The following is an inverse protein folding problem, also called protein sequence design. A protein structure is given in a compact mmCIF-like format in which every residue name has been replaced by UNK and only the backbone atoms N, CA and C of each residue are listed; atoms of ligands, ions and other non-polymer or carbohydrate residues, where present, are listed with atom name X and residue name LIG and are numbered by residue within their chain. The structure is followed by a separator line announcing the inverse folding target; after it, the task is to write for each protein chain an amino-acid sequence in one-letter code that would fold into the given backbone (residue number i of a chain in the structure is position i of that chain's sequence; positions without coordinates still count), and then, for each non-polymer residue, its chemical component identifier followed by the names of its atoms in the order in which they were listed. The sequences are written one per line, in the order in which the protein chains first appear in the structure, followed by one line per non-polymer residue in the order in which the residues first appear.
data_IF_939905607547
#
_entry.id   IF_939905607547
#
_cell.length_a   1.000
_cell.length_b   1.000
_cell.length_c   1.000
_cell.angle_alpha   90.00
_cell.angle_beta   90.00
_cell.angle_gamma   90.00
#
_symmetry.space_group_name_H-M   'P 1'
#
loop_
_entity.id
_entity.type
_entity.pdbx_description
1 polymer ?
#
# COMPACT_ATOMS: atom_id res chain seq x y z
N UNK A 1 -1.32 2.74 23.54
CA UNK A 1 -0.28 3.93 22.61
C UNK A 1 -0.98 4.85 22.52
N UNK A 2 -0.27 6.12 22.48
CA UNK A 2 -1.30 6.98 22.05
C UNK A 2 -1.69 7.46 20.85
N UNK A 3 -2.72 7.77 19.83
CA UNK A 3 -3.03 8.15 18.92
C UNK A 3 -2.55 8.70 18.17
N UNK A 4 -1.39 9.68 18.67
CA UNK A 4 -0.46 10.27 17.72
C UNK A 4 0.73 9.08 17.48
N UNK A 5 1.12 8.35 18.09
CA UNK A 5 2.22 7.55 17.95
C UNK A 5 2.30 6.46 17.26
N UNK A 6 0.97 5.59 16.90
CA UNK A 6 0.28 4.89 15.89
C UNK A 6 0.19 5.56 14.37
N UNK A 7 -0.26 7.24 14.52
CA UNK A 7 0.00 7.75 13.30
C UNK A 7 1.64 7.62 12.95
N UNK A 8 2.22 7.92 13.75
CA UNK A 8 3.53 8.57 13.15
C UNK A 8 4.41 6.91 13.40
N UNK A 9 4.23 6.24 13.70
CA UNK A 9 4.50 4.65 13.31
C UNK A 9 4.03 4.23 11.53
N UNK A 10 2.54 4.76 11.47
CA UNK A 10 2.14 4.03 10.29
C UNK A 10 2.89 4.71 9.05
N UNK A 11 2.72 6.50 9.58
CA UNK A 11 3.55 7.29 8.28
C UNK A 11 5.07 6.85 7.96
N UNK A 12 5.85 6.45 9.37
CA UNK A 12 7.03 5.92 8.52
C UNK A 12 7.12 4.55 8.52
N UNK A 13 6.38 3.52 8.52
CA UNK A 13 6.06 2.73 7.67
C UNK A 13 5.83 2.69 6.09
N UNK A 14 4.90 3.60 5.82
CA UNK A 14 4.70 4.07 4.86
C UNK A 14 5.57 4.49 3.69
N UNK A 15 6.42 5.34 4.10
CA UNK A 15 7.58 6.27 4.26
C UNK A 15 8.44 5.27 3.67
N UNK A 16 8.97 4.64 4.86
CA UNK A 16 10.02 3.31 4.40
C UNK A 16 10.02 2.74 3.29
N UNK A 17 8.85 2.00 2.90
CA UNK A 17 7.95 0.62 2.07
C UNK A 17 8.35 1.86 0.84
N UNK A 18 7.92 2.73 0.53
CA UNK A 18 8.04 3.53 -0.23
C UNK A 18 9.49 4.22 -0.92
N UNK A 19 9.99 4.49 0.20
CA UNK A 19 11.84 4.85 -0.24
C UNK A 19 12.24 3.76 -0.65
N UNK A 20 12.27 2.35 -0.09
CA UNK A 20 13.06 1.25 -0.24
C UNK A 20 12.54 0.67 -1.82
N UNK A 21 10.67 0.85 -2.03
CA UNK A 21 10.65 0.50 -3.75
C UNK A 21 11.61 1.41 -4.87
N UNK A 22 11.73 2.50 -4.06
CA UNK A 22 12.46 3.68 -5.41
C UNK A 22 14.07 3.31 -5.40
N UNK A 23 14.67 2.83 -3.60
CA UNK A 23 15.69 2.98 -3.49
C UNK A 23 16.64 1.25 -4.10
N UNK A 24 15.66 0.47 -3.90
CA UNK A 24 16.26 -0.80 -4.23
C UNK A 24 15.73 -1.08 -5.92
N UNK A 25 14.86 -0.99 -6.30
CA UNK A 25 14.43 -1.14 -7.43
C UNK A 25 13.27 0.19 -8.83
N UNK A 26 14.20 0.70 -8.65
CA UNK A 26 13.75 2.13 -9.31
C UNK A 26 13.43 1.71 -10.96
N UNK A 27 13.99 0.73 -12.07
CA UNK A 27 13.95 0.24 -13.26
C UNK A 27 12.48 -0.46 -13.34
N UNK A 28 11.80 -1.19 -11.43
CA UNK A 28 11.33 -2.08 -11.76
C UNK A 28 9.56 -0.94 -11.95
N UNK A 29 9.85 -0.14 -11.17
CA UNK A 29 8.69 1.05 -10.90
C UNK A 29 8.33 1.63 -12.13
N UNK A 30 9.06 1.36 -13.60
CA UNK A 30 8.69 1.89 -14.55
C UNK A 30 8.17 0.90 -15.54
N UNK A 31 8.77 -0.27 -15.35
CA UNK A 31 8.11 -1.33 -15.85
C UNK A 31 6.61 -2.16 -15.41
N UNK A 32 6.65 -1.64 -14.32
CA UNK A 32 4.90 -2.02 -13.76
C UNK A 32 3.84 -0.28 -13.71
N UNK A 33 4.42 0.57 -14.18
CA UNK A 33 3.78 1.41 -14.18
C UNK A 33 3.19 1.59 -16.19
N UNK A 34 4.19 0.92 -16.73
CA UNK A 34 3.79 0.62 -18.14
C UNK A 34 2.99 -0.58 -18.24
N UNK A 35 2.97 -1.70 -17.67
CA UNK A 35 2.06 -2.59 -17.76
C UNK A 35 0.42 -2.09 -17.03
N UNK A 36 0.72 -1.37 -16.06
CA UNK A 36 -0.59 -0.50 -15.42
C UNK A 36 -1.10 -0.07 -16.56
N UNK A 37 -0.62 1.02 -17.30
CA UNK A 37 -1.10 2.42 -18.36
C UNK A 37 -1.53 1.55 -19.13
N UNK A 38 -1.30 -0.03 -20.02
CA UNK A 38 -2.02 -0.65 -20.83
C UNK A 38 -3.09 -1.17 -20.45
N UNK A 39 -3.42 -1.35 -19.14
CA UNK A 39 -4.77 -1.88 -18.60
C UNK A 39 -5.66 -0.64 -18.90
N UNK A 40 -6.92 -1.28 -19.47
CA UNK A 40 -8.56 -0.35 -19.26
C UNK A 40 -8.43 -0.15 -17.77
N UNK A 41 -8.88 1.31 -17.80
CA UNK A 41 -9.45 1.79 -16.45
C UNK A 41 -10.15 1.39 -15.58
N UNK A 42 -11.10 0.54 -16.07
CA UNK A 42 -12.16 -0.47 -15.19
C UNK A 42 -11.12 -1.06 -14.31
N UNK A 43 -10.27 -1.95 -15.23
CA UNK A 43 -9.19 -3.57 -14.43
C UNK A 43 -8.33 -2.33 -13.53
N UNK A 44 -7.99 -1.13 -13.64
CA UNK A 44 -7.06 -0.52 -12.61
C UNK A 44 -8.15 -0.45 -11.56
N UNK A 45 -9.28 0.31 -11.72
CA UNK A 45 -9.86 0.65 -10.72
C UNK A 45 -10.45 -0.29 -9.67
N UNK A 46 -10.49 -1.70 -10.03
CA UNK A 46 -11.25 -3.02 -9.83
C UNK A 46 -9.95 -3.31 -8.68
N UNK A 47 -8.67 -3.05 -9.84
CA UNK A 47 -7.63 -4.19 -8.82
C UNK A 47 -6.95 -2.70 -7.61
N UNK A 48 -7.38 -1.35 -7.74
CA UNK A 48 -7.43 -0.35 -6.41
C UNK A 48 -8.19 -0.58 -5.42
N UNK A 49 -9.85 -0.95 -5.78
CA UNK A 49 -10.95 -1.46 -5.06
C UNK A 49 -10.37 -2.20 -4.09
N UNK A 50 -9.82 -3.77 -5.44
CA UNK A 50 -8.92 -5.17 -4.50
C UNK A 50 -8.13 -4.86 -3.37
N UNK A 51 -7.18 -3.83 -3.64
CA UNK A 51 -5.92 -4.06 -2.73
C UNK A 51 -6.05 -2.95 -1.40
N UNK A 52 -7.86 -1.72 -1.63
CA UNK A 52 -7.97 -1.27 -0.55
C UNK A 52 -8.74 -2.22 0.26
N UNK A 53 -9.82 -2.67 -0.31
CA UNK A 53 -10.51 -3.87 0.90
C UNK A 53 -9.53 -4.69 1.26
N UNK A 54 -8.66 -5.43 0.85
CA UNK A 54 -7.92 -6.20 1.38
C UNK A 54 -6.85 -5.62 2.46
N UNK A 55 -6.27 -4.32 2.34
CA UNK A 55 -5.73 -3.34 3.42
C UNK A 55 -6.56 -2.94 4.66
N UNK A 56 -8.06 -2.58 4.21
CA UNK A 56 -9.22 -2.55 4.98
C UNK A 56 -9.44 -3.59 6.25
N UNK A 57 -9.53 -5.20 5.46
CA UNK A 57 -9.80 -6.38 6.13
C UNK A 57 -8.23 -6.74 6.78
N UNK A 58 -7.28 -6.08 6.54
CA UNK A 58 -6.49 -6.66 6.87
C UNK A 58 -5.76 -5.95 8.26
N UNK A 59 -6.13 -4.37 8.45
CA UNK A 59 -6.00 -3.62 9.59
C UNK A 59 -6.95 -4.30 10.33
N UNK A 60 -8.36 -4.38 10.12
CA UNK A 60 -9.34 -5.02 10.95
C UNK A 60 -9.01 -6.49 11.51
N UNK A 61 -8.13 -7.60 10.65
CA UNK A 61 -8.13 -8.65 11.59
C UNK A 61 -6.77 -8.17 12.63
N UNK A 62 -5.60 -7.32 11.91
CA UNK A 62 -4.80 -6.97 13.06
C UNK A 62 -5.38 -6.44 14.90
N UNK A 63 -6.21 -5.16 14.40
CA UNK A 63 -7.34 -4.88 15.60
C UNK A 63 -8.17 -5.97 16.48
N UNK A 64 -8.82 -7.04 15.52
CA UNK A 64 -9.03 -7.91 16.05
C UNK A 64 -8.56 -9.13 16.70
N UNK A 65 -7.40 -9.25 16.31
CA UNK A 65 -6.32 -10.34 17.20
C UNK A 65 -5.71 -9.31 18.61
N UNK A 66 -5.53 -8.56 18.47
CA UNK A 66 -4.47 -7.18 19.34
C UNK A 66 -5.18 -6.79 19.97
N UNK A 67 -6.69 -6.56 20.19
CA UNK A 67 -7.37 -5.86 21.35
C UNK A 67 -8.53 -7.30 21.74
#
# INVERSE_FOLDING_TARGET
MSPVSVLLLGLGLVLTLEGLVLALAPSRIDALLEMLRQMPVETRRNLGLGALSLGVALIWLACAIAG
#
